data_IF_154066357085
#
_entry.id   IF_154066357085
#
_cell.length_a   1.000
_cell.length_b   1.000
_cell.length_c   1.000
_cell.angle_alpha   90.00
_cell.angle_beta   90.00
_cell.angle_gamma   90.00
#
_symmetry.space_group_name_H-M   'P 1'
#
loop_
_entity.id
_entity.type
_entity.pdbx_description
1 polymer ?
#
# COMPACT_ATOMS: atom_id res chain seq x y z
N UNK A 1 -53.78 2.59 29.08
CA UNK A 1 -52.96 1.25 27.92
C UNK A 1 -52.13 2.00 27.40
N UNK A 2 -51.24 1.05 27.21
CA UNK A 2 -49.46 0.92 27.38
C UNK A 2 -49.15 1.63 26.04
N UNK A 3 -47.94 2.51 26.13
CA UNK A 3 -47.50 3.14 24.76
C UNK A 3 -46.25 1.81 24.52
N UNK A 4 -46.29 0.83 23.13
CA UNK A 4 -45.35 0.26 22.63
C UNK A 4 -44.88 0.99 21.46
N UNK A 5 -43.44 1.53 22.18
CA UNK A 5 -42.60 2.57 21.68
C UNK A 5 -40.88 2.25 22.00
N UNK A 6 -40.84 0.88 22.63
CA UNK A 6 -39.01 0.31 23.15
C UNK A 6 -38.03 -0.13 22.43
N UNK A 7 -38.28 -0.58 21.20
CA UNK A 7 -37.35 -1.85 20.01
C UNK A 7 -36.01 -0.83 19.62
N UNK A 8 -36.87 0.35 19.24
CA UNK A 8 -35.81 1.20 18.64
C UNK A 8 -34.78 1.79 19.05
N UNK A 9 -35.00 2.06 20.55
CA UNK A 9 -34.38 2.82 21.40
C UNK A 9 -32.96 1.76 21.74
N UNK A 10 -32.81 0.53 22.50
CA UNK A 10 -31.85 0.00 22.57
C UNK A 10 -30.35 0.34 21.64
N UNK A 11 -31.11 -0.27 20.36
CA UNK A 11 -30.30 0.22 18.74
C UNK A 11 -29.33 1.41 18.80
N UNK A 12 -30.77 2.47 19.40
CA UNK A 12 -30.32 4.22 18.37
C UNK A 12 -29.14 4.44 19.74
N UNK A 13 -28.95 3.81 20.54
CA UNK A 13 -28.38 4.03 21.65
C UNK A 13 -26.75 3.18 21.41
N UNK A 14 -26.91 2.29 21.54
CA UNK A 14 -25.54 1.45 20.76
C UNK A 14 -25.01 2.09 19.82
N UNK A 15 -25.35 2.65 18.58
CA UNK A 15 -25.00 3.17 17.54
C UNK A 15 -24.56 4.89 17.69
N UNK A 16 -24.92 4.86 19.06
CA UNK A 16 -24.99 6.44 19.68
C UNK A 16 -23.13 6.06 19.79
N UNK A 17 -23.24 5.39 20.94
CA UNK A 17 -22.06 4.31 21.71
C UNK A 17 -20.97 4.52 20.64
N UNK A 18 -20.93 3.57 19.76
CA UNK A 18 -20.25 3.00 18.60
C UNK A 18 -19.75 4.46 17.92
N UNK A 19 -20.31 5.17 17.53
CA UNK A 19 -20.02 6.28 16.54
C UNK A 19 -18.97 7.33 17.73
N UNK A 20 -19.24 7.45 18.90
CA UNK A 20 -18.30 8.30 20.00
C UNK A 20 -16.56 6.96 19.92
N UNK A 21 -17.28 6.39 20.11
CA UNK A 21 -16.25 4.91 19.96
C UNK A 21 -14.93 5.17 18.92
N UNK A 22 -16.16 5.56 17.88
CA UNK A 22 -15.15 5.44 16.12
C UNK A 22 -14.44 7.08 16.41
N UNK A 23 -14.72 8.05 16.83
CA UNK A 23 -14.57 9.62 16.82
C UNK A 23 -13.30 9.21 17.99
N UNK A 24 -13.24 8.84 18.84
CA UNK A 24 -11.85 8.93 19.62
C UNK A 24 -11.15 8.42 19.32
N UNK A 25 -11.24 7.01 18.04
CA UNK A 25 -10.27 6.18 17.51
C UNK A 25 -9.70 7.07 16.65
N UNK A 26 -10.52 7.91 16.01
CA UNK A 26 -10.12 8.88 14.64
C UNK A 26 -8.98 9.76 15.30
N UNK A 27 -9.81 10.56 16.50
CA UNK A 27 -8.74 11.59 17.40
C UNK A 27 -7.38 10.96 18.09
N UNK A 28 -6.95 9.52 17.26
CA UNK A 28 -6.00 9.01 17.94
C UNK A 28 -5.90 9.03 19.66
N UNK A 29 -6.67 8.98 20.20
CA UNK A 29 -7.18 8.57 21.34
C UNK A 29 -7.44 7.01 21.92
N UNK A 30 -6.26 5.86 21.14
CA UNK A 30 -7.08 4.93 21.20
C UNK A 30 -7.22 3.87 22.77
N UNK A 31 -6.80 4.75 23.90
CA UNK A 31 -7.03 4.13 25.01
C UNK A 31 -8.28 4.45 25.31
N UNK A 32 -8.76 5.37 25.23
CA UNK A 32 -10.41 6.24 25.36
C UNK A 32 -11.32 5.14 24.60
N UNK A 33 -11.04 5.04 23.03
CA UNK A 33 -12.05 4.27 21.72
C UNK A 33 -12.18 3.09 22.40
N UNK A 34 -10.98 2.50 22.94
CA UNK A 34 -11.16 0.73 23.34
C UNK A 34 -11.69 0.54 24.14
N UNK A 35 -11.95 1.51 25.42
CA UNK A 35 -13.01 1.44 26.30
C UNK A 35 -14.05 1.96 26.18
N UNK A 36 -14.67 2.41 25.21
CA UNK A 36 -16.08 2.96 24.41
C UNK A 36 -16.23 1.55 23.74
N UNK A 37 -15.54 1.02 23.12
CA UNK A 37 -15.81 -0.06 22.44
C UNK A 37 -16.43 -1.07 23.13
N UNK A 38 -15.53 -1.49 24.13
CA UNK A 38 -16.19 -2.67 25.25
C UNK A 38 -17.34 -2.22 26.33
N UNK A 39 -17.20 -0.87 26.53
CA UNK A 39 -18.71 -0.34 26.83
C UNK A 39 -19.76 -0.59 25.91
N UNK A 40 -19.63 -0.38 24.39
CA UNK A 40 -20.59 -0.47 23.59
C UNK A 40 -20.97 -2.32 23.70
N UNK A 41 -20.16 -3.13 23.63
CA UNK A 41 -20.69 -4.04 23.54
C UNK A 41 -20.90 -4.67 24.38
N UNK A 42 -20.81 -4.60 25.99
CA UNK A 42 -21.24 -4.44 26.72
C UNK A 42 -22.70 -3.94 27.40
N UNK A 43 -23.07 -3.05 26.80
CA UNK A 43 -24.35 -2.41 26.06
C UNK A 43 -25.52 -3.06 25.48
N UNK A 44 -24.99 -3.75 24.25
CA UNK A 44 -25.26 -4.52 23.39
C UNK A 44 -25.70 -5.82 24.54
N UNK A 45 -24.95 -6.49 24.82
CA UNK A 45 -25.11 -7.55 25.62
C UNK A 45 -25.86 -7.76 26.51
N UNK A 46 -26.35 -6.94 27.51
CA UNK A 46 -27.25 -6.36 28.17
C UNK A 46 -28.52 -6.31 27.39
N UNK A 47 -28.72 -5.52 26.81
CA UNK A 47 -30.04 -5.17 25.61
C UNK A 47 -30.79 -6.55 24.97
N UNK A 48 -30.09 -7.19 24.89
CA UNK A 48 -30.22 -8.98 23.97
C UNK A 48 -30.50 -9.43 24.77
N UNK A 49 -30.16 -9.19 26.13
CA UNK A 49 -30.57 -10.55 27.44
C UNK A 49 -32.08 -9.73 27.57
N UNK A 50 -32.11 -8.70 28.23
CA UNK A 50 -33.44 -8.03 28.32
C UNK A 50 -34.30 -8.45 27.44
N UNK A 51 -34.41 -8.21 25.96
CA UNK A 51 -34.69 -8.79 24.75
C UNK A 51 -35.52 -10.24 24.59
N UNK A 52 -34.49 -10.75 24.89
CA UNK A 52 -34.18 -12.24 24.85
C UNK A 52 -35.32 -12.79 26.00
N UNK A 53 -35.27 -12.03 27.13
CA UNK A 53 -36.11 -12.01 28.42
C UNK A 53 -38.03 -11.31 28.08
N UNK A 54 -37.88 -10.80 27.16
CA UNK A 54 -39.10 -10.17 27.15
C UNK A 54 -39.72 -10.67 25.60
N UNK A 55 -41.29 -10.99 26.00
CA UNK A 55 -41.71 -12.37 25.14
C UNK A 55 -42.62 -11.23 23.65
N UNK A 56 -41.99 -10.63 22.34
CA UNK A 56 -42.42 -9.49 22.09
C UNK A 56 -42.56 -9.85 20.41
N UNK A 57 -42.91 -9.38 19.84
CA UNK A 57 -43.12 -9.75 18.31
C UNK A 57 -42.16 -10.09 17.45
N UNK A 58 -41.59 -11.41 16.75
CA UNK A 58 -40.27 -12.22 16.41
C UNK A 58 -39.70 -11.41 15.32
N UNK A 59 -40.38 -10.90 14.14
CA UNK A 59 -40.32 -10.51 13.24
C UNK A 59 -38.95 -9.06 12.85
N UNK A 60 -39.62 -7.98 13.21
CA UNK A 60 -38.80 -7.02 13.58
C UNK A 60 -37.35 -6.73 14.73
N UNK A 61 -37.99 -7.17 15.73
CA UNK A 61 -37.32 -7.38 17.02
C UNK A 61 -35.45 -8.85 16.63
N UNK A 62 -36.30 -9.72 15.35
CA UNK A 62 -35.06 -10.61 14.65
C UNK A 62 -34.00 -9.46 13.48
N UNK A 63 -34.65 -8.77 13.06
CA UNK A 63 -33.77 -7.74 12.40
C UNK A 63 -33.03 -6.75 13.28
N UNK A 64 -33.23 -6.74 14.18
CA UNK A 64 -32.75 -5.60 15.43
C UNK A 64 -31.46 -6.33 15.79
N UNK A 65 -32.27 -7.41 16.61
CA UNK A 65 -31.35 -8.50 17.12
C UNK A 65 -30.05 -8.47 15.90
N UNK A 66 -30.35 -8.89 15.36
CA UNK A 66 -29.14 -9.29 14.17
C UNK A 66 -27.97 -8.16 13.79
N UNK A 67 -28.96 -7.12 13.78
CA UNK A 67 -28.06 -5.56 13.31
C UNK A 67 -27.26 -5.09 14.81
N UNK A 68 -27.63 -5.08 15.90
CA UNK A 68 -26.94 -4.91 17.46
C UNK A 68 -25.43 -6.06 17.12
N UNK A 69 -26.04 -7.11 16.75
CA UNK A 69 -24.59 -8.73 17.03
C UNK A 69 -23.89 -8.01 15.85
N UNK A 70 -24.04 -7.81 14.29
CA UNK A 70 -23.37 -7.33 13.59
C UNK A 70 -22.00 -6.04 14.06
N UNK A 71 -23.05 -4.95 15.14
CA UNK A 71 -22.59 -3.64 15.64
C UNK A 71 -21.52 -4.05 16.61
N UNK A 72 -21.76 -5.14 17.68
CA UNK A 72 -21.20 -5.63 18.66
C UNK A 72 -19.70 -6.57 17.66
N UNK A 73 -19.83 -7.41 17.01
CA UNK A 73 -19.08 -7.90 15.72
C UNK A 73 -18.23 -7.16 15.35
N UNK A 74 -18.65 -5.81 15.00
CA UNK A 74 -17.68 -4.66 14.39
C UNK A 74 -16.64 -3.82 15.42
N UNK A 75 -17.32 -3.89 16.56
CA UNK A 75 -16.73 -3.58 17.67
C UNK A 75 -15.51 -4.59 18.70
N UNK A 76 -16.28 -5.80 18.08
CA UNK A 76 -14.71 -6.79 19.11
C UNK A 76 -13.69 -6.82 17.82
N UNK A 77 -14.23 -6.46 16.62
CA UNK A 77 -12.87 -6.67 15.52
C UNK A 77 -12.09 -5.45 15.42
N UNK A 78 -12.46 -3.82 16.32
CA UNK A 78 -12.03 -2.88 16.41
C UNK A 78 -10.79 -3.08 17.79
N UNK A 79 -11.60 -3.80 18.69
CA UNK A 79 -10.96 -4.21 20.15
C UNK A 79 -10.02 -5.06 20.22
N UNK A 80 -9.68 -5.86 19.35
CA UNK A 80 -8.90 -6.96 18.67
C UNK A 80 -7.53 -6.43 17.91
N UNK A 81 -7.88 -5.10 17.34
CA UNK A 81 -7.06 -5.20 16.14
C UNK A 81 -5.75 -3.73 17.47
N UNK A 82 -6.78 -3.64 18.27
CA UNK A 82 -5.90 -2.08 19.37
C UNK A 82 -3.96 -3.38 19.93
N UNK A 83 -5.05 -4.95 20.27
CA UNK A 83 -3.77 -5.77 20.99
C UNK A 83 -2.91 -6.09 20.00
N UNK A 84 -3.13 -6.43 18.89
CA UNK A 84 -2.18 -6.70 17.36
C UNK A 84 -0.95 -5.26 17.65
N UNK A 85 -1.25 -3.82 17.48
CA UNK A 85 -0.91 -2.81 17.25
C UNK A 85 0.17 -2.83 18.86
N UNK A 86 -0.76 -3.32 20.26
CA UNK A 86 0.40 -3.01 20.97
C UNK A 86 1.47 -3.85 21.24
N UNK A 87 1.91 -4.96 20.40
CA UNK A 87 2.49 -6.20 20.35
C UNK A 87 3.47 -5.31 19.95
N UNK A 88 3.16 -4.77 18.84
CA UNK A 88 4.71 -4.01 18.50
C UNK A 88 4.88 -2.97 18.86
N UNK A 89 4.29 -2.01 19.32
CA UNK A 89 4.94 -1.33 20.06
C UNK A 89 5.71 -1.43 21.58
N UNK A 90 5.38 -2.61 22.02
CA UNK A 90 5.53 -3.03 23.52
C UNK A 90 7.62 -3.99 22.81
N UNK A 91 7.51 -4.60 21.71
CA UNK A 91 8.75 -5.03 21.46
C UNK A 91 9.99 -3.68 21.33
N UNK A 92 9.81 -2.41 21.56
CA UNK A 92 10.79 -1.30 20.95
C UNK A 92 10.69 -0.39 22.64
N UNK A 93 10.13 -0.78 23.39
CA UNK A 93 10.46 -0.28 25.06
C UNK A 93 11.31 -0.69 25.67
N UNK A 94 12.78 -1.26 25.43
CA UNK A 94 13.47 -1.11 26.30
C UNK A 94 14.40 -0.04 26.99
N UNK A 95 13.91 0.68 27.89
CA UNK A 95 15.10 1.35 28.56
C UNK A 95 14.17 1.50 30.47
N UNK A 96 14.96 1.00 31.25
CA UNK A 96 14.77 1.41 32.28
C UNK A 96 14.87 2.34 33.00
N UNK A 97 13.86 2.75 34.24
CA UNK A 97 14.02 3.97 34.57
C UNK A 97 15.55 4.77 35.29
N UNK A 98 15.49 6.06 35.01
CA UNK A 98 16.84 6.74 35.62
C UNK A 98 15.74 7.87 36.38
N UNK A 99 16.14 8.05 37.61
CA UNK A 99 15.21 9.39 38.12
C UNK A 99 16.03 10.41 38.34
N UNK A 100 15.51 11.60 38.12
CA UNK A 100 15.80 13.21 38.49
C UNK A 100 14.64 13.91 39.31
N UNK A 101 15.00 14.59 40.06
CA UNK A 101 14.17 15.11 41.04
C UNK A 101 15.04 17.04 41.11
N UNK A 102 14.20 18.15 40.98
CA UNK A 102 14.35 19.66 40.85
C UNK A 102 14.09 20.04 39.87
N UNK A 103 13.87 21.70 39.43
CA UNK A 103 13.92 23.08 39.81
C UNK A 103 14.93 23.51 39.03
N UNK A 104 15.17 24.56 38.84
CA UNK A 104 13.90 25.63 38.73
C UNK A 104 14.09 26.66 38.01
N UNK A 105 13.64 27.50 37.09
CA UNK A 105 12.97 29.15 37.02
C UNK A 105 13.23 30.32 37.65
N UNK A 106 13.30 31.43 37.68
CA UNK A 106 13.25 32.17 36.48
C UNK A 106 14.18 33.19 36.47
N UNK A 107 14.33 33.96 35.42
CA UNK A 107 14.29 35.46 35.31
C UNK A 107 16.02 36.41 35.86
N UNK A 108 16.25 36.74 34.81
CA UNK A 108 16.52 38.58 34.57
C UNK A 108 17.51 38.80 33.25
N UNK A 109 17.71 39.61 32.24
CA UNK A 109 17.21 40.98 31.98
C UNK A 109 18.27 42.26 32.46
N UNK A 110 18.96 42.50 31.66
CA UNK A 110 19.98 43.32 31.33
C UNK A 110 20.03 43.62 29.68
N UNK A 111 19.53 44.79 29.29
CA UNK A 111 20.18 46.22 28.50
C UNK A 111 21.77 46.47 28.24
N UNK A 112 22.35 46.94 27.64
CA UNK A 112 21.55 48.13 26.36
C UNK A 112 22.57 47.49 25.20
N UNK A 113 22.67 48.46 23.69
CA UNK A 113 22.70 49.74 23.50
C UNK A 113 22.20 49.80 22.00
N UNK A 114 22.26 51.20 21.49
CA UNK A 114 22.37 51.02 20.51
C UNK A 114 23.51 51.32 19.61
N UNK A 115 23.84 51.10 18.18
CA UNK A 115 23.65 52.49 17.33
C UNK A 115 23.13 52.54 15.89
N UNK A 116 22.02 53.04 15.06
CA UNK A 116 21.94 53.28 14.25
C UNK A 116 22.98 53.27 13.06
N UNK A 117 21.76 53.33 11.58
CA UNK A 117 21.85 53.68 10.36
C UNK A 117 21.09 53.19 9.17
N UNK A 118 20.40 53.88 8.57
CA UNK A 118 19.43 54.04 7.14
C UNK A 118 19.94 55.07 6.72
N UNK A 119 19.82 55.18 5.80
CA UNK A 119 18.52 54.87 4.47
C UNK A 119 19.04 54.35 2.66
N UNK A 120 17.95 53.72 2.08
CA UNK A 120 18.02 53.74 0.89
C UNK A 120 18.83 54.26 -0.31
N UNK A 121 19.05 53.85 -1.06
CA UNK A 121 19.31 54.47 -2.80
C UNK A 121 18.84 53.26 -4.02
N UNK A 122 18.78 53.38 -5.23
CA UNK A 122 18.41 52.82 -6.43
C UNK A 122 18.59 53.88 -7.41
N UNK A 123 19.16 54.43 -8.81
CA UNK A 123 18.49 53.31 -9.91
C UNK A 123 19.78 53.01 -10.88
N UNK A 124 18.83 52.12 -11.86
CA UNK A 124 19.51 52.11 -13.49
C UNK A 124 20.76 51.36 -13.59
N UNK A 125 21.42 51.21 -15.41
CA UNK A 125 20.53 50.78 -16.59
C UNK A 125 21.81 50.81 -17.20
N UNK A 126 21.20 49.50 -18.06
CA UNK A 126 21.63 49.94 -19.83
C UNK A 126 21.66 48.39 -20.31
N UNK A 127 21.44 48.65 -21.54
CA UNK A 127 21.97 47.48 -23.00
C UNK A 127 22.66 48.30 -24.04
N UNK A 128 22.72 47.70 -25.10
CA UNK A 128 22.54 46.84 -25.95
C UNK A 128 23.56 45.48 -26.37
N UNK A 129 23.80 44.54 -27.56
CA UNK A 129 23.20 44.65 -28.63
C UNK A 129 23.61 43.03 -29.47
N UNK A 130 22.09 42.68 -30.27
CA UNK A 130 22.24 42.14 -31.67
C UNK A 130 23.47 41.05 -31.47
N UNK A 131 23.76 40.24 -32.06
CA UNK A 131 23.15 39.33 -33.09
C UNK A 131 22.63 37.66 -33.06
N UNK A 132 22.43 36.59 -33.41
CA UNK A 132 21.37 36.85 -35.43
C UNK A 132 22.17 35.43 -36.25
N UNK A 133 21.21 34.50 -36.15
CA UNK A 133 21.26 33.35 -36.92
C UNK A 133 22.07 32.39 -36.97
N UNK A 134 21.49 31.50 -37.63
CA UNK A 134 20.61 30.57 -38.43
C UNK A 134 21.04 29.37 -39.16
N UNK A 135 20.43 28.39 -39.23
CA UNK A 135 20.28 26.62 -39.50
C UNK A 135 21.48 26.26 -40.27
N UNK A 136 22.22 24.99 -40.23
CA UNK A 136 21.91 23.85 -40.92
C UNK A 136 22.77 22.34 -40.56
N UNK A 137 22.16 21.50 -41.13
CA UNK A 137 22.71 20.01 -41.16
C UNK A 137 24.02 19.87 -42.61
N UNK A 138 25.22 19.06 -42.00
CA UNK A 138 25.94 18.57 -42.83
C UNK A 138 25.58 17.11 -43.65
N UNK A 139 25.70 16.36 -44.46
CA UNK A 139 25.11 15.19 -45.30
C UNK A 139 26.19 13.86 -45.77
N UNK A 140 26.50 12.93 -45.25
CA UNK A 140 26.99 11.63 -45.97
C UNK A 140 28.25 12.02 -46.65
N UNK A 141 29.03 12.00 -45.62
CA UNK A 141 30.53 11.69 -46.51
C UNK A 141 30.71 9.49 -46.35
N UNK A 142 31.07 9.56 -47.55
CA UNK A 142 31.34 7.67 -47.53
C UNK A 142 32.52 7.57 -48.50
N UNK A 143 33.76 7.17 -47.41
CA UNK A 143 35.00 6.40 -48.27
C UNK A 143 35.17 5.02 -48.82
N UNK A 144 35.59 4.84 -49.97
CA UNK A 144 36.92 3.56 -50.09
C UNK A 144 36.46 2.67 -49.86
N UNK A 145 35.91 1.40 -50.34
CA UNK A 145 36.51 0.08 -50.36
C UNK A 145 38.11 -0.40 -50.20
N UNK A 146 38.21 -1.13 -49.13
CA UNK A 146 39.72 -1.68 -48.91
C UNK A 146 39.37 -3.12 -48.82
N UNK A 147 40.21 -3.68 -49.61
CA UNK A 147 40.34 -5.35 -49.42
C UNK A 147 42.03 -5.43 -48.94
N UNK A 148 41.95 -6.62 -47.56
CA UNK A 148 43.34 -6.63 -46.83
C UNK A 148 43.68 -8.18 -46.11
N UNK A 149 43.61 -8.49 -47.21
CA UNK A 149 44.09 -10.29 -46.87
C UNK A 149 45.21 -10.33 -44.91
N UNK A 150 44.23 -11.10 -44.40
CA UNK A 150 45.35 -10.89 -42.93
C UNK A 150 44.70 -12.39 -42.29
N UNK A 151 45.40 -13.32 -42.06
CA UNK A 151 44.39 -14.41 -41.16
C UNK A 151 45.34 -14.19 -39.88
N UNK A 152 44.50 -13.76 -39.02
CA UNK A 152 44.91 -13.77 -37.33
C UNK A 152 43.67 -13.35 -36.57
N UNK A 153 43.71 -13.88 -35.64
CA UNK A 153 42.45 -14.14 -34.17
C UNK A 153 40.75 -13.43 -34.62
N UNK A 154 40.13 -14.46 -33.51
CA UNK A 154 39.07 -14.03 -34.17
C UNK A 154 37.94 -13.01 -33.30
N UNK A 155 38.03 -11.66 -34.01
CA UNK A 155 37.22 -10.66 -33.70
C UNK A 155 36.08 -10.92 -33.65
N UNK A 156 35.25 -11.26 -32.26
CA UNK A 156 33.98 -11.48 -32.62
C UNK A 156 32.65 -10.64 -32.39
N UNK A 157 33.34 -9.60 -33.07
CA UNK A 157 31.64 -8.82 -33.12
C UNK A 157 31.65 -9.40 -34.71
N UNK A 158 30.31 -10.36 -34.59
CA UNK A 158 29.11 -10.03 -35.45
C UNK A 158 28.52 -8.94 -35.75
N UNK A 159 28.19 -8.41 -37.17
CA UNK A 159 27.64 -7.19 -37.32
C UNK A 159 26.76 -6.78 -36.90
N UNK A 160 25.65 -6.13 -36.82
CA UNK A 160 24.49 -5.51 -35.71
C UNK A 160 23.34 -6.28 -35.96
N UNK A 161 23.00 -6.38 -37.32
CA UNK A 161 22.13 -7.04 -38.16
C UNK A 161 22.07 -8.57 -37.95
N UNK A 162 23.32 -9.18 -37.75
CA UNK A 162 23.78 -11.00 -37.20
C UNK A 162 23.64 -10.63 -35.98
N UNK A 163 24.16 -9.93 -34.99
CA UNK A 163 23.95 -9.58 -33.36
C UNK A 163 22.48 -9.68 -33.09
N UNK A 164 21.68 -8.71 -33.44
CA UNK A 164 20.32 -8.64 -33.59
C UNK A 164 19.25 -9.88 -33.94
N UNK A 165 19.68 -10.49 -34.81
CA UNK A 165 19.40 -11.82 -34.80
C UNK A 165 19.32 -12.88 -34.45
N UNK A 166 20.65 -12.78 -33.63
CA UNK A 166 20.94 -13.60 -32.94
C UNK A 166 20.44 -13.49 -31.42
N UNK A 167 20.25 -12.55 -31.27
CA UNK A 167 19.63 -12.19 -29.83
C UNK A 167 18.12 -12.25 -30.02
N UNK A 168 16.94 -11.85 -31.36
CA UNK A 168 16.30 -12.27 -31.79
C UNK A 168 15.22 -13.83 -32.01
N UNK A 169 16.45 -14.55 -32.32
CA UNK A 169 16.40 -16.24 -32.47
C UNK A 169 16.17 -16.27 -30.87
N UNK A 170 17.19 -16.43 -30.12
CA UNK A 170 17.77 -16.51 -28.78
C UNK A 170 16.19 -15.79 -27.48
N UNK A 171 15.89 -14.81 -27.85
CA UNK A 171 14.95 -14.57 -27.37
C UNK A 171 13.15 -14.88 -27.46
N UNK A 172 13.30 -15.19 -29.15
CA UNK A 172 11.91 -16.14 -28.91
C UNK A 172 11.93 -17.29 -28.32
N UNK A 173 13.50 -18.29 -28.24
CA UNK A 173 13.32 -19.30 -27.74
C UNK A 173 12.92 -19.12 -26.09
N UNK A 174 13.62 -18.64 -25.76
CA UNK A 174 13.11 -17.97 -24.30
C UNK A 174 11.77 -17.45 -24.01
N UNK A 175 11.14 -17.13 -24.84
CA UNK A 175 9.53 -16.91 -25.14
C UNK A 175 9.09 -18.68 -25.19
N UNK A 176 9.70 -19.36 -26.06
CA UNK A 176 9.09 -20.85 -26.52
C UNK A 176 9.21 -21.97 -25.11
N UNK A 177 9.58 -21.25 -24.17
CA UNK A 177 9.97 -22.21 -23.02
C UNK A 177 8.23 -22.02 -22.61
N UNK A 178 7.48 -22.84 -22.59
CA UNK A 178 6.21 -22.28 -21.45
C UNK A 178 6.11 -22.84 -20.20
N UNK A 179 6.18 -21.60 -19.91
CA UNK A 179 6.59 -21.35 -18.80
C UNK A 179 5.42 -22.23 -17.22
N UNK A 180 5.52 -22.60 -16.58
CA UNK A 180 4.19 -23.21 -15.59
C UNK A 180 3.94 -21.13 -15.12
N UNK A 181 2.18 -21.54 -14.51
CA UNK A 181 1.64 -20.78 -14.48
C UNK A 181 1.97 -19.59 -13.51
N UNK A 182 2.56 -19.94 -12.76
CA UNK A 182 3.62 -19.67 -11.60
C UNK A 182 4.49 -18.80 -11.62
N UNK A 183 5.95 -19.17 -12.73
CA UNK A 183 6.74 -18.73 -13.09
C UNK A 183 6.07 -17.68 -13.68
N UNK A 184 4.94 -17.82 -14.97
CA UNK A 184 4.56 -16.38 -15.90
C UNK A 184 4.40 -15.49 -14.61
N UNK A 185 3.42 -15.42 -13.79
CA UNK A 185 3.52 -14.68 -12.61
C UNK A 185 4.10 -13.91 -12.25
N UNK A 186 5.27 -14.87 -11.66
CA UNK A 186 6.64 -14.42 -10.91
C UNK A 186 7.17 -13.04 -12.30
N UNK A 187 7.53 -13.85 -13.68
CA UNK A 187 7.91 -12.80 -14.49
C UNK A 187 7.33 -11.24 -14.80
N UNK A 188 5.92 -11.50 -14.53
CA UNK A 188 4.90 -10.15 -14.56
C UNK A 188 5.16 -9.24 -13.27
N UNK A 189 5.35 -10.05 -12.12
CA UNK A 189 5.42 -9.37 -11.28
C UNK A 189 6.79 -8.32 -10.86
N UNK A 190 8.37 -9.33 -11.64
CA UNK A 190 9.26 -8.75 -11.88
C UNK A 190 9.09 -7.45 -12.74
N UNK A 191 8.78 -7.42 -13.69
CA UNK A 191 7.99 -6.41 -14.46
C UNK A 191 7.13 -5.71 -14.11
N UNK A 192 6.05 -5.47 -13.25
CA UNK A 192 5.66 -4.91 -12.08
C UNK A 192 6.23 -4.17 -10.94
N UNK A 193 7.50 -4.58 -10.19
CA UNK A 193 8.14 -3.96 -9.58
C UNK A 193 9.08 -3.12 -10.30
N UNK A 194 9.98 -3.30 -11.31
CA UNK A 194 10.33 -2.47 -12.10
C UNK A 194 9.81 -1.59 -12.38
N UNK A 195 8.68 -1.41 -12.79
CA UNK A 195 7.48 -0.52 -12.99
C UNK A 195 6.97 1.06 -11.98
N UNK A 196 6.82 -0.13 -10.86
CA UNK A 196 6.97 0.57 -9.47
C UNK A 196 8.01 1.40 -9.02
N UNK A 197 8.97 0.94 -9.19
CA UNK A 197 10.85 1.60 -8.43
C UNK A 197 11.04 2.85 -9.92
N UNK A 198 10.39 2.67 -11.29
CA UNK A 198 10.65 3.51 -12.19
C UNK A 198 9.69 4.69 -11.87
N UNK A 199 8.22 4.38 -11.20
CA UNK A 199 7.34 5.50 -10.69
C UNK A 199 7.60 6.01 -9.40
N UNK A 200 8.19 4.91 -8.94
CA UNK A 200 8.69 6.24 -7.14
C UNK A 200 10.02 7.26 -7.42
N UNK A 201 11.19 6.83 -8.41
CA UNK A 201 11.98 7.07 -8.21
C UNK A 201 11.83 8.59 -9.43
N UNK A 202 10.52 8.91 -10.13
CA UNK A 202 9.78 9.62 -10.40
C UNK A 202 8.28 10.70 -9.85
N UNK A 203 8.64 10.48 -8.52
CA UNK A 203 7.72 11.25 -7.25
C UNK A 203 8.14 12.00 -6.32
N UNK A 204 7.75 13.09 -6.69
CA UNK A 204 8.44 14.61 -5.96
C UNK A 204 8.86 13.92 -4.52
N UNK A 205 9.93 14.15 -3.39
CA UNK A 205 9.61 14.25 -2.37
C UNK A 205 8.50 14.81 -1.73
N UNK A 206 8.20 14.46 -0.46
CA UNK A 206 6.92 14.90 0.56
C UNK A 206 5.18 14.60 -0.37
N UNK A 207 5.55 13.81 -1.14
CA UNK A 207 3.96 13.24 -1.89
C UNK A 207 4.06 11.55 -1.25
N UNK A 208 3.72 11.47 0.05
CA UNK A 208 3.87 10.49 1.14
C UNK A 208 2.82 9.61 0.99
N UNK A 209 1.05 10.05 0.91
CA UNK A 209 -0.02 9.43 0.24
C UNK A 209 0.20 8.59 -0.79
N UNK A 210 0.63 9.16 -1.61
CA UNK A 210 0.73 8.79 -2.98
C UNK A 210 2.24 7.63 -3.29
N UNK A 211 3.04 7.73 -2.21
CA UNK A 211 3.91 6.84 -2.54
C UNK A 211 3.27 5.32 -1.61
N UNK A 212 2.52 5.69 -0.59
CA UNK A 212 1.78 4.59 0.23
C UNK A 212 1.16 3.90 -0.65
N UNK A 213 0.07 4.55 -1.55
CA UNK A 213 -1.06 4.05 -2.28
C UNK A 213 -0.73 3.19 -3.48
N UNK A 214 0.47 3.84 -4.07
CA UNK A 214 1.30 2.97 -5.38
C UNK A 214 2.17 1.80 -4.18
N UNK A 215 2.51 1.57 -3.17
CA UNK A 215 3.19 0.00 -2.55
C UNK A 215 2.55 -0.42 -2.50
N UNK A 216 0.54 -0.09 -1.63
CA UNK A 216 0.09 -1.12 -1.89
C UNK A 216 -0.85 -1.62 -3.07
N UNK A 217 -1.15 -0.62 -3.89
CA UNK A 217 -1.43 -0.99 -5.41
C UNK A 217 -0.43 -2.26 -5.54
N UNK A 218 0.62 -2.20 -5.80
CA UNK A 218 1.89 -3.22 -6.48
C UNK A 218 1.92 -4.23 -5.63
N UNK A 219 1.54 -4.41 -3.86
CA UNK A 219 0.86 -5.87 -3.22
C UNK A 219 -0.17 -6.43 -3.37
N UNK A 220 -1.27 -5.25 -3.73
CA UNK A 220 -2.33 -6.33 -4.16
C UNK A 220 -2.28 -7.00 -5.83
N UNK A 221 -1.44 -6.26 -6.38
CA UNK A 221 -1.51 -6.81 -7.94
C UNK A 221 -0.46 -7.57 -8.13
N UNK A 222 0.34 -7.87 -7.33
CA UNK A 222 1.56 -9.45 -7.18
C UNK A 222 0.98 -10.43 -6.28
N UNK A 223 0.20 -9.81 -5.58
CA UNK A 223 -0.64 -11.19 -5.12
C UNK A 223 -1.62 -11.90 -5.86
N UNK A 224 -2.41 -10.70 -6.15
CA UNK A 224 -3.34 -11.21 -7.10
C UNK A 224 -3.11 -12.46 -8.22
N UNK A 225 -1.65 -11.57 -8.69
CA UNK A 225 -1.19 -12.78 -10.05
C UNK A 225 -1.23 -13.70 -9.62
N UNK A 226 -0.20 -14.28 -8.08
CA UNK A 226 0.20 -15.22 -8.04
C UNK A 226 -1.39 -16.63 -7.92
N UNK A 227 -2.61 -15.86 -7.23
CA UNK A 227 -3.13 -16.45 -6.68
C UNK A 227 -3.85 -17.08 -7.58
N UNK A 228 -4.11 -16.66 -8.79
CA UNK A 228 -4.65 -16.62 -10.19
C UNK A 228 -3.79 -17.98 -10.84
N UNK A 229 -2.67 -17.48 -10.82
CA UNK A 229 -1.08 -18.58 -11.05
C UNK A 229 -1.89 -19.84 -10.37
N UNK A 230 -1.57 -20.04 -9.17
CA UNK A 230 -1.87 -20.94 -8.40
C UNK A 230 -2.76 -22.06 -8.60
N UNK A 231 -4.17 -21.13 -8.54
CA UNK A 231 -5.40 -21.44 -9.01
C UNK A 231 -5.49 -22.19 -10.32
N UNK A 232 -5.31 -22.22 -11.33
CA UNK A 232 -4.23 -22.51 -12.83
C UNK A 232 -3.77 -23.76 -12.66
N UNK A 233 -2.65 -23.93 -11.92
CA UNK A 233 -1.87 -24.73 -11.89
C UNK A 233 -2.52 -26.24 -10.85
N UNK A 234 -2.86 -25.50 -9.55
CA UNK A 234 -4.20 -26.51 -9.21
C UNK A 234 -5.32 -27.18 -9.87
N UNK A 235 -5.56 -26.22 -11.02
CA UNK A 235 -6.66 -26.98 -11.84
C UNK A 235 -6.02 -27.53 -13.35
N UNK A 236 -4.82 -27.61 -13.45
CA UNK A 236 -4.27 -27.86 -14.31
C UNK A 236 -3.85 -29.10 -13.59
N UNK A 237 -3.21 -29.38 -12.27
CA UNK A 237 -2.58 -30.96 -11.81
C UNK A 237 -3.79 -31.57 -11.52
N UNK A 238 -4.97 -31.34 -10.66
CA UNK A 238 -6.05 -32.40 -10.89
C UNK A 238 -6.52 -32.71 -11.83
N UNK A 239 -6.81 -32.50 -13.20
CA UNK A 239 -6.89 -32.75 -14.61
C UNK A 239 -5.83 -34.21 -14.87
N UNK A 240 -4.46 -33.64 -14.20
CA UNK A 240 -3.40 -34.78 -14.63
C UNK A 240 -4.05 -35.64 -13.74
N UNK A 241 -4.18 -35.97 -12.52
CA UNK A 241 -4.42 -36.75 -11.73
C UNK A 241 -5.80 -37.75 -11.77
N UNK A 242 -6.74 -36.88 -12.39
CA UNK A 242 -7.83 -37.79 -12.73
C UNK A 242 -8.07 -37.98 -13.78
N UNK A 243 -7.26 -37.91 -14.62
CA UNK A 243 -7.11 -38.39 -16.19
C UNK A 243 -5.83 -40.00 -15.65
N UNK A 244 -5.09 -39.89 -14.51
CA UNK A 244 -4.21 -40.84 -14.33
C UNK A 244 -4.58 -42.31 -13.19
N UNK A 245 -6.39 -41.60 -12.48
CA UNK A 245 -7.00 -42.29 -12.31
C UNK A 245 -7.88 -43.36 -13.06
N UNK A 246 -8.52 -42.37 -13.51
CA UNK A 246 -9.43 -42.89 -14.78
C UNK A 246 -8.54 -44.40 -15.91
N UNK A 247 -7.44 -44.46 -15.93
CA UNK A 247 -6.63 -44.89 -16.59
C UNK A 247 -6.19 -46.30 -15.39
N UNK A 248 -6.19 -45.97 -14.59
CA UNK A 248 -5.53 -46.63 -13.59
C UNK A 248 -7.15 -47.94 -12.75
N UNK A 249 -8.51 -47.06 -13.26
CA UNK A 249 -9.79 -47.46 -12.98
C UNK A 249 -9.88 -48.56 -14.31
N UNK A 250 -9.78 -48.21 -15.46
CA UNK A 250 -9.88 -48.92 -16.58
C UNK A 250 -8.50 -49.82 -17.22
N UNK A 251 -7.89 -50.21 -15.90
CA UNK A 251 -7.47 -51.37 -15.74
C UNK A 251 -6.88 -52.17 -14.98
N UNK A 252 -8.11 -52.11 -14.45
CA UNK A 252 -8.55 -53.26 -13.24
C UNK A 252 -9.20 -53.96 -13.94
#
# INVERSE_FOLDING_TARGET
MATADSGAKPLQNAMKMAKLAIQLDGENKHKEAYCEYLRTINFISHALLEEAGSQNDGEVVAVEVGRMLRLAEQCLERVKSFIGKRADLSASGSAPFSSSPGQSEPNQTAVLTDTTANPVTAPSSDTPVDTGHKTTSPTKTGHYRVLSDGTGELSSFLPPEVFQRLQTVQSQDISKKELTPIEEASRLNQKLKANYEARLARLPPGKAYQKTSLTLSLQRQMMENLIIAKARQDALQRKMEERRLRLQEEAN
#
